data_IF_828033715064
#
_entry.id   IF_828033715064
#
_cell.length_a   1.000
_cell.length_b   1.000
_cell.length_c   1.000
_cell.angle_alpha   90.00
_cell.angle_beta   90.00
_cell.angle_gamma   90.00
#
_symmetry.space_group_name_H-M   'P 1'
#
loop_
_entity.id
_entity.type
_entity.pdbx_description
1 polymer ?
#
# COMPACT_ATOMS: atom_id res chain seq x y z
N UNK A 1 8.59 -6.26 6.40
CA UNK A 1 8.29 -6.69 5.53
C UNK A 1 7.07 -6.42 4.85
N UNK A 2 6.70 -5.95 3.25
CA UNK A 2 5.59 -5.74 3.07
C UNK A 2 4.73 -7.03 2.23
N UNK A 3 3.57 -7.02 2.47
CA UNK A 3 2.94 -7.95 1.00
C UNK A 3 1.22 -7.61 1.05
N UNK A 4 0.93 -7.96 -0.41
CA UNK A 4 -0.31 -7.44 -0.81
C UNK A 4 -1.37 -8.78 -0.20
N UNK A 5 -2.16 -9.09 0.11
CA UNK A 5 -3.35 -10.17 -0.41
C UNK A 5 -4.55 -10.32 -1.61
N UNK A 6 -5.04 -11.17 -1.74
CA UNK A 6 -5.99 -11.20 -2.68
C UNK A 6 -6.91 -10.45 -2.68
N UNK A 7 -7.28 -10.15 -1.33
CA UNK A 7 -8.29 -9.46 -0.62
C UNK A 7 -8.60 -7.93 -0.35
N UNK A 8 -7.48 -7.25 -0.99
CA UNK A 8 -6.80 -6.17 -1.00
C UNK A 8 -6.61 -5.28 0.36
N UNK A 9 -6.28 -6.58 0.91
CA UNK A 9 -5.49 -6.09 2.54
C UNK A 9 -3.99 -5.65 1.89
N UNK A 10 -2.90 -4.97 2.97
CA UNK A 10 -1.95 -4.64 2.52
C UNK A 10 -1.38 -4.45 4.39
N UNK A 11 -0.20 -5.56 4.27
CA UNK A 11 0.26 -5.89 5.63
C UNK A 11 1.64 -5.41 5.83
N UNK A 12 1.90 -4.64 6.44
CA UNK A 12 3.92 -4.01 7.25
C UNK A 12 4.03 -4.85 8.45
N UNK A 13 5.16 -6.08 7.99
CA UNK A 13 5.42 -6.51 9.34
C UNK A 13 6.99 -5.69 9.44
N UNK A 14 6.17 -5.40 10.90
CA UNK A 14 7.63 -5.04 11.60
C UNK A 14 9.05 -5.67 12.07
N UNK A 15 9.88 -6.40 11.08
CA UNK A 15 11.41 -6.77 11.41
C UNK A 15 11.51 -7.13 12.84
N UNK A 16 11.55 -5.82 13.53
CA UNK A 16 12.46 -5.32 14.86
C UNK A 16 11.47 -6.27 15.84
N UNK A 17 10.24 -5.98 16.25
CA UNK A 17 9.68 -6.43 17.05
C UNK A 17 8.21 -7.62 17.05
N UNK A 18 8.68 -8.56 15.83
CA UNK A 18 7.91 -9.10 15.29
C UNK A 18 6.63 -9.00 15.48
N UNK A 19 5.52 -7.42 15.44
CA UNK A 19 4.87 -7.49 15.21
C UNK A 19 4.34 -6.82 13.75
N UNK A 20 2.91 -7.80 13.60
CA UNK A 20 2.26 -7.84 12.66
C UNK A 20 1.36 -6.76 12.31
N UNK A 21 1.73 -5.41 11.73
CA UNK A 21 0.70 -4.88 11.58
C UNK A 21 0.28 -4.29 10.20
N UNK A 22 -1.32 -4.83 10.87
CA UNK A 22 -2.43 -5.17 9.78
C UNK A 22 -3.09 -4.30 9.22
N UNK A 23 -3.34 -3.79 7.49
CA UNK A 23 -4.43 -2.86 7.66
C UNK A 23 -5.55 -2.88 5.92
N UNK A 24 -6.40 -3.51 6.24
CA UNK A 24 -6.89 -3.44 5.29
C UNK A 24 -7.65 -2.31 4.62
N UNK A 25 -7.86 -2.01 3.25
CA UNK A 25 -7.97 -0.88 2.44
C UNK A 25 -9.04 -1.37 2.09
N UNK A 26 -10.36 -1.10 2.50
CA UNK A 26 -11.76 -0.94 1.37
C UNK A 26 -11.88 -0.32 0.06
N UNK A 27 -11.27 0.38 0.39
CA UNK A 27 -11.28 1.87 -1.15
C UNK A 27 -10.54 1.17 -1.76
N UNK A 28 -9.49 0.13 -1.95
CA UNK A 28 -8.72 -0.25 -3.42
C UNK A 28 -9.75 -0.61 -3.67
N UNK A 29 -9.72 -0.35 -5.43
CA UNK A 29 -10.75 -0.96 -6.20
C UNK A 29 -10.33 -2.81 -6.44
N UNK A 30 -9.24 -2.84 -7.08
CA UNK A 30 -8.45 -4.14 -7.54
C UNK A 30 -6.96 -4.33 -6.54
N UNK A 31 -6.74 -6.17 -6.60
CA UNK A 31 -5.59 -5.84 -5.98
C UNK A 31 -4.53 -5.39 -6.22
N UNK A 32 -3.95 -4.92 -5.32
CA UNK A 32 -2.18 -4.04 -5.58
C UNK A 32 -1.65 -5.46 -6.53
N UNK A 33 -0.72 -4.52 -7.38
CA UNK A 33 -0.07 -5.40 -8.41
C UNK A 33 1.70 -4.82 -7.85
N UNK A 34 1.76 -3.59 -7.68
CA UNK A 34 3.15 -3.70 -6.63
C UNK A 34 2.91 -2.71 -5.19
N UNK A 35 4.23 -2.95 -4.71
CA UNK A 35 4.65 -2.39 -2.97
C UNK A 35 5.76 -1.88 -2.99
N UNK A 36 6.06 -0.54 -2.69
CA UNK A 36 7.46 -0.24 -2.25
C UNK A 36 7.60 0.78 -1.10
N UNK A 37 8.62 0.90 0.08
CA UNK A 37 8.49 1.74 0.95
C UNK A 37 8.75 3.12 0.06
N UNK A 38 9.16 4.31 0.39
CA UNK A 38 9.42 5.71 0.69
C UNK A 38 10.92 5.14 0.89
N UNK A 39 12.09 6.00 0.47
CA UNK A 39 13.57 5.85 0.58
C UNK A 39 13.81 6.18 2.24
N UNK A 40 12.66 7.33 3.39
CA UNK A 40 13.20 7.45 4.42
C UNK A 40 11.83 6.58 4.92
N UNK A 41 11.21 5.51 4.51
CA UNK A 41 10.49 4.66 5.06
C UNK A 41 9.09 5.31 6.00
N UNK A 42 8.92 6.25 5.70
CA UNK A 42 8.07 7.11 6.05
C UNK A 42 6.61 6.50 5.42
N UNK A 43 6.53 5.99 3.95
CA UNK A 43 5.07 5.42 3.68
C UNK A 43 5.31 4.19 2.64
N UNK A 44 4.24 3.54 2.34
CA UNK A 44 4.45 3.02 1.61
C UNK A 44 3.53 3.29 0.23
N UNK A 45 4.22 3.26 -0.78
CA UNK A 45 3.67 3.33 -2.35
C UNK A 45 3.04 2.20 -2.54
N UNK A 46 1.62 1.82 -3.80
CA UNK A 46 1.84 0.58 -4.21
C UNK A 46 0.89 1.20 -5.25
N UNK A 47 0.85 0.04 -5.91
CA UNK A 47 -0.06 0.28 -7.95
C UNK A 47 -1.19 -0.81 -7.49
N UNK A 48 -2.62 -0.46 -7.93
CA UNK A 48 -3.45 -1.64 -8.76
C UNK A 48 -3.50 -1.95 -9.57
N UNK A 49 -4.33 -2.89 -9.70
CA UNK A 49 -4.51 -3.24 -11.04
C UNK A 49 -5.20 -2.50 -12.27
N UNK A 50 -6.29 -1.18 -11.47
CA UNK A 50 -6.93 -0.62 -12.05
C UNK A 50 -6.67 0.82 -12.56
N UNK A 51 -5.01 0.72 -12.16
CA UNK A 51 -3.44 2.01 -12.70
C UNK A 51 -3.51 2.64 -11.95
N UNK A 52 -4.23 2.41 -10.62
CA UNK A 52 -4.39 3.59 -10.04
C UNK A 52 -2.61 3.75 -8.82
N UNK A 53 -1.91 4.73 -8.17
CA UNK A 53 -0.89 4.57 -7.55
C UNK A 53 -1.85 5.55 -6.22
N UNK A 54 -1.24 4.77 -5.14
CA UNK A 54 -1.81 5.76 -3.52
C UNK A 54 -0.47 5.11 -2.52
N UNK A 55 -0.43 6.33 -1.80
CA UNK A 55 0.47 6.10 -0.97
C UNK A 55 -0.01 6.53 0.59
N UNK A 56 0.36 5.43 1.96
CA UNK A 56 -0.10 5.52 2.90
C UNK A 56 1.34 5.46 3.80
N UNK A 57 0.96 6.48 4.83
CA UNK A 57 1.99 6.93 5.55
C UNK A 57 2.55 5.83 6.34
N UNK A 58 3.54 4.57 7.19
CA UNK A 58 3.70 4.20 8.10
C UNK A 58 3.19 4.17 9.52
N UNK A 59 2.92 5.62 9.71
CA UNK A 59 2.11 6.07 11.21
C UNK A 59 0.54 5.34 10.98
N UNK A 60 0.15 4.98 10.11
CA UNK A 60 -1.29 4.62 9.52
C UNK A 60 -1.48 3.09 9.72
N UNK A 61 -0.07 2.51 9.65
CA UNK A 61 -0.56 0.71 10.43
C UNK A 61 -0.05 0.85 11.51
N UNK A 62 -0.81 -0.21 12.16
CA UNK A 62 -0.60 -0.22 13.96
C UNK A 62 -2.29 -0.05 14.40
N UNK A 63 -3.53 0.64 13.38
CA UNK A 63 -4.47 0.86 13.62
C UNK A 63 -5.70 0.23 13.29
N UNK A 64 -6.24 -0.84 14.09
CA UNK A 64 -7.10 -1.67 13.40
C UNK A 64 -8.24 -0.93 12.44
N UNK A 65 -8.21 0.36 12.06
CA UNK A 65 -9.29 0.88 11.58
C UNK A 65 -9.32 1.12 9.77
N UNK A 66 -10.42 0.95 9.37
CA UNK A 66 -10.44 0.91 8.15
C UNK A 66 -10.21 2.62 7.81
N UNK A 67 -8.95 2.71 6.58
CA UNK A 67 -8.66 3.67 6.05
C UNK A 67 -9.74 4.42 4.92
N UNK A 68 -10.51 5.15 5.51
CA UNK A 68 -11.26 6.00 4.75
C UNK A 68 -10.79 7.10 3.68
N UNK A 69 -9.84 7.50 3.92
CA UNK A 69 -8.83 8.58 2.97
C UNK A 69 -7.90 7.42 1.77
N UNK A 70 -7.94 7.13 0.86
CA UNK A 70 -7.36 6.80 0.19
C UNK A 70 -7.37 7.16 -1.13
N UNK A 71 -7.54 8.76 -1.74
CA UNK A 71 -7.45 9.12 -3.17
C UNK A 71 -5.96 8.72 -3.48
N UNK A 72 -6.78 8.31 -4.69
CA UNK A 72 -5.49 8.19 -5.58
C UNK A 72 -4.23 9.42 -5.97
N UNK A 73 -2.58 8.90 -5.79
CA UNK A 73 -1.99 10.28 -6.02
C UNK A 73 -1.89 10.35 -7.33
N UNK A 74 -2.42 9.23 -8.44
CA UNK A 74 -1.91 9.07 -9.48
C UNK A 74 -3.13 7.98 -10.01
N UNK A 75 -3.67 8.27 -11.72
CA UNK A 75 -4.57 7.05 -12.23
C UNK A 75 -3.67 6.85 -13.80
N UNK A 76 -3.35 5.74 -13.89
CA UNK A 76 -3.25 6.03 -15.40
C UNK A 76 -4.53 4.91 -16.29
N UNK A 77 -4.31 4.76 -17.06
CA UNK A 77 -5.70 4.59 -18.12
C UNK A 77 -5.52 3.14 -18.47
N UNK A 78 -4.57 2.47 -17.86
CA UNK A 78 -4.27 0.81 -17.66
C UNK A 78 -3.54 0.24 -16.60
N UNK A 79 -3.70 -0.75 -17.21
CA UNK A 79 -2.97 -1.90 -15.91
C UNK A 79 -1.60 -1.11 -15.15
N UNK A 80 -1.26 -1.26 -14.07
CA UNK A 80 0.20 -0.85 -13.43
C UNK A 80 0.47 -2.41 -13.27
N UNK A 81 1.86 -2.59 -13.90
CA UNK A 81 2.95 -3.78 -13.60
C UNK A 81 3.13 -3.79 -12.92
N UNK A 82 4.40 -2.71 -12.53
CA UNK A 82 5.36 -2.15 -11.52
C UNK A 82 5.10 -0.84 -11.12
N UNK A 83 5.83 -0.23 -9.87
CA UNK A 83 6.11 1.30 -9.59
C UNK A 83 7.32 0.97 -8.97
N UNK A 84 8.30 1.60 -9.39
CA UNK A 84 9.38 2.35 -9.08
C UNK A 84 9.62 3.58 -8.81
N UNK A 85 10.53 3.92 -7.50
CA UNK A 85 10.76 4.87 -6.92
C UNK A 85 12.60 5.42 -7.42
N UNK A 86 12.22 6.52 -8.08
CA UNK A 86 13.53 6.67 -8.22
C UNK A 86 13.92 7.67 -7.46
N UNK A 87 14.53 7.86 -6.10
CA UNK A 87 14.95 8.34 -5.32
C UNK A 87 16.45 8.42 -5.50
#
# INVERSE_FOLDING_TARGET
MLAAASDKTIFCLDGLFGSVALRKFSQIPRRSSSLLFTPDQSAVIFGDKSGNVFRIPVAYFGETSECKDSTPLLGHLSMLSDVVNCA
#
